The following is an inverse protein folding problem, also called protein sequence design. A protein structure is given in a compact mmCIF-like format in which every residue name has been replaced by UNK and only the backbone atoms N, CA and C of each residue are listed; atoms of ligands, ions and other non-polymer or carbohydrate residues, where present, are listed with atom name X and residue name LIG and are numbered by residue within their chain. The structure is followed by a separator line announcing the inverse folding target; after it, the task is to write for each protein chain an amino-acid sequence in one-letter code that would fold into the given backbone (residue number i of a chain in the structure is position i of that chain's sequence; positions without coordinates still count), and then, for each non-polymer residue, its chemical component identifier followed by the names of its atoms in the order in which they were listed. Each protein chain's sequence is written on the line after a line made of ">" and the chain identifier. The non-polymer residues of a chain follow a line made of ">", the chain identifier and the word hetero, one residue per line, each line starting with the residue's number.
data_IF_600881415915
#
_entry.id   IF_600881415915
#
_cell.length_a   1.000
_cell.length_b   1.000
_cell.length_c   1.000
_cell.angle_alpha   90.00
_cell.angle_beta   90.00
_cell.angle_gamma   90.00
#
_symmetry.space_group_name_H-M   'P 1'
#
loop_
_entity.id
_entity.type
_entity.pdbx_description
1 polymer ?
#
# COMPACT_ATOMS: atom_id res chain seq x y z
N UNK A 1 -11.39 -9.17 7.17
CA UNK A 1 -10.42 -8.99 8.11
C UNK A 1 -9.05 -9.56 8.17
N UNK A 2 -7.81 -9.90 7.73
CA UNK A 2 -6.65 -10.34 8.70
C UNK A 2 -6.03 -9.73 9.60
N UNK A 3 -5.77 -9.96 10.92
CA UNK A 3 -5.22 -9.26 12.00
C UNK A 3 -4.05 -10.56 12.73
N UNK A 4 -2.58 -9.91 12.70
CA UNK A 4 -1.64 -10.10 13.21
C UNK A 4 -1.31 -9.12 15.04
N UNK A 5 -0.97 -9.94 15.93
CA UNK A 5 -1.07 -9.36 17.24
C UNK A 5 0.65 -9.31 17.38
N UNK A 6 1.30 -8.28 17.66
CA UNK A 6 2.35 -8.23 18.22
C UNK A 6 3.06 -8.11 19.94
N UNK A 7 1.64 -7.02 19.95
CA UNK A 7 1.56 -6.80 21.20
C UNK A 7 2.40 -5.06 21.21
N UNK A 8 2.60 -4.66 19.86
CA UNK A 8 3.28 -3.30 20.34
C UNK A 8 1.94 -2.06 20.24
N UNK A 9 2.72 -0.86 20.77
CA UNK A 9 1.69 0.30 20.52
C UNK A 9 1.75 1.17 19.04
N UNK A 10 2.02 0.45 18.06
CA UNK A 10 2.09 0.92 16.92
C UNK A 10 1.60 -0.26 15.51
N UNK A 11 0.47 0.25 14.64
CA UNK A 11 -0.16 -0.57 13.92
C UNK A 11 0.04 0.12 12.64
N UNK A 12 -0.10 -1.36 11.44
CA UNK A 12 0.17 -1.34 10.31
C UNK A 12 -1.06 -1.45 9.33
N UNK A 13 -1.88 -0.99 8.75
CA UNK A 13 -2.92 -1.32 8.00
C UNK A 13 -2.39 -1.55 6.29
N UNK A 14 -2.46 -2.82 6.19
CA UNK A 14 -2.15 -3.32 5.06
C UNK A 14 -3.59 -3.28 3.79
N UNK A 15 -3.14 -2.87 2.65
CA UNK A 15 -4.04 -2.17 1.23
C UNK A 15 -3.90 -3.22 0.63
N UNK A 16 -4.79 -4.34 -0.13
CA UNK A 16 -4.62 -5.15 -0.71
C UNK A 16 -4.88 -4.71 -2.57
N UNK A 17 -4.06 -5.95 -3.18
CA UNK A 17 -4.24 -5.36 -4.36
C UNK A 17 -5.80 -6.00 -5.09
N UNK A 18 -6.02 -5.90 -6.59
CA UNK A 18 -7.28 -6.55 -6.93
C UNK A 18 -7.37 -8.03 -6.81
N UNK A 19 -6.32 -8.56 -5.95
CA UNK A 19 -6.56 -10.33 -5.94
C UNK A 19 -7.15 -10.76 -4.87
N UNK A 20 -7.54 -9.47 -3.56
CA UNK A 20 -7.62 -10.07 -1.99
C UNK A 20 -6.50 -10.05 -1.40
N UNK A 21 -7.05 -10.73 -0.49
CA UNK A 21 -5.80 -11.29 0.77
C UNK A 21 -5.12 -12.46 0.22
N UNK A 22 -4.56 -12.40 -0.58
CA UNK A 22 -3.61 -13.87 -1.47
C UNK A 22 -2.38 -13.81 -0.62
N UNK A 23 -1.78 -15.40 -0.93
CA UNK A 23 -0.69 -15.41 -0.18
C UNK A 23 0.82 -13.90 -0.46
N UNK A 24 0.40 -13.57 -1.18
CA UNK A 24 1.59 -12.50 -1.75
C UNK A 24 1.27 -11.51 0.09
N UNK A 25 -0.04 -10.53 0.15
CA UNK A 25 -0.36 -10.20 1.04
C UNK A 25 -0.25 -10.19 2.59
N UNK A 26 -0.95 -12.28 2.50
CA UNK A 26 -0.57 -12.53 3.60
C UNK A 26 0.81 -12.63 4.17
N UNK A 27 1.60 -12.90 3.15
CA UNK A 27 3.28 -12.71 3.28
C UNK A 27 3.76 -11.37 3.64
N UNK A 28 3.26 -10.34 3.02
CA UNK A 28 3.76 -9.01 3.54
C UNK A 28 3.05 -8.47 5.12
N UNK A 29 1.77 -8.95 5.19
CA UNK A 29 1.73 -9.12 6.17
C UNK A 29 2.40 -9.57 7.74
N UNK A 30 2.98 -11.08 6.84
CA UNK A 30 4.10 -11.46 8.13
C UNK A 30 5.36 -10.73 8.05
N UNK A 31 5.64 -9.89 7.13
CA UNK A 31 6.92 -9.68 7.18
C UNK A 31 6.61 -8.49 7.85
N UNK A 32 6.05 -7.26 8.32
CA UNK A 32 5.21 -6.30 9.19
C UNK A 32 5.15 -6.75 10.20
N UNK A 33 4.84 -7.76 10.49
CA UNK A 33 4.46 -8.03 11.61
C UNK A 33 5.50 -9.06 12.38
N UNK A 34 6.63 -9.53 11.96
CA UNK A 34 7.64 -9.99 12.29
C UNK A 34 8.99 -8.94 12.50
N UNK A 35 8.69 -7.78 11.61
CA UNK A 35 9.31 -6.55 12.50
C UNK A 35 8.80 -5.84 13.41
N UNK A 36 7.66 -6.37 14.39
CA UNK A 36 7.13 -5.70 15.64
C UNK A 36 6.16 -5.36 15.54
N UNK A 37 5.39 -4.88 14.58
CA UNK A 37 3.85 -4.39 14.15
C UNK A 37 2.73 -4.96 14.52
N UNK A 38 1.62 -4.58 14.61
CA UNK A 38 0.51 -4.89 14.90
C UNK A 38 0.19 -4.86 13.47
N UNK A 39 -0.62 -5.84 13.12
CA UNK A 39 -1.58 -5.88 11.59
C UNK A 39 -2.92 -6.06 11.60
N UNK A 40 -3.41 -5.27 10.71
CA UNK A 40 -4.83 -5.13 9.80
C UNK A 40 -4.65 -5.04 8.61
N UNK A 41 -4.98 -5.97 7.67
CA UNK A 41 -5.35 -6.16 6.77
C UNK A 41 -6.98 -6.41 6.26
N UNK A 42 -7.55 -5.09 6.00
CA UNK A 42 -9.37 -5.02 5.85
C UNK A 42 -9.54 -5.73 4.43
N UNK A 43 -10.23 -6.76 4.37
CA UNK A 43 -10.96 -7.00 2.88
C UNK A 43 -11.73 -6.50 2.38
N UNK A 44 -10.93 -5.36 1.26
CA UNK A 44 -11.69 -4.08 0.50
C UNK A 44 -12.47 -5.25 -0.70
N UNK A 45 -12.63 -6.41 -1.25
CA UNK A 45 -13.49 -6.82 -2.05
C UNK A 45 -14.48 -7.03 -1.57
N UNK A 46 -14.63 -7.82 0.18
CA UNK A 46 -15.94 -8.18 0.54
C UNK A 46 -16.55 -9.21 0.16
N UNK A 47 -15.65 -10.65 -0.31
CA UNK A 47 -16.24 -11.70 -1.25
C UNK A 47 -15.58 -13.11 -0.42
N UNK A 48 -16.11 -13.94 -0.57
CA UNK A 48 -15.92 -15.25 0.09
C UNK A 48 -14.89 -15.99 -0.43
N UNK A 49 -14.44 -15.57 -1.82
CA UNK A 49 -13.12 -16.33 -2.31
C UNK A 49 -12.55 -14.90 -2.99
N UNK A 50 -10.97 -15.18 -3.22
CA UNK A 50 -10.27 -14.24 -4.09
C UNK A 50 -10.11 -14.54 -5.10
N UNK A 51 -9.65 -14.18 -5.88
CA UNK A 51 -9.45 -14.25 -7.12
C UNK A 51 -8.04 -14.58 -7.61
N UNK A 52 -7.52 -15.54 -8.70
CA UNK A 52 -6.46 -16.32 -9.01
C UNK A 52 -5.80 -14.94 -10.02
N UNK A 53 -4.34 -15.13 -10.13
CA UNK A 53 -3.45 -13.93 -11.08
C UNK A 53 -4.24 -14.13 -12.70
N UNK A 54 -4.52 -15.44 -12.90
CA UNK A 54 -5.07 -15.45 -14.79
C UNK A 54 -6.72 -15.05 -14.75
N UNK A 55 -7.22 -14.29 -13.51
CA UNK A 55 -8.38 -13.71 -13.48
C UNK A 55 -8.34 -12.16 -13.25
N UNK A 56 -7.34 -11.71 -13.91
CA UNK A 56 -6.50 -10.26 -13.69
C UNK A 56 -7.82 -9.42 -14.47
N UNK A 57 -8.32 -9.59 -15.47
CA UNK A 57 -9.57 -8.51 -15.90
C UNK A 57 -10.52 -8.47 -15.03
N UNK A 58 -11.13 -10.09 -14.86
CA UNK A 58 -12.14 -10.07 -14.03
C UNK A 58 -11.75 -9.27 -12.21
N UNK A 59 -11.02 -9.64 -11.71
CA UNK A 59 -10.43 -8.80 -10.65
C UNK A 59 -10.24 -7.24 -10.67
N UNK A 60 -9.57 -6.85 -11.73
CA UNK A 60 -9.99 -5.29 -11.94
C UNK A 60 -11.45 -4.56 -12.25
N UNK A 61 -11.89 -5.25 -13.00
CA UNK A 61 -13.20 -5.06 -13.05
C UNK A 61 -14.28 -5.25 -11.84
N UNK A 62 -14.21 -6.55 -11.01
CA UNK A 62 -14.47 -6.05 -10.15
C UNK A 62 -14.31 -5.27 -8.60
N UNK A 63 -13.44 -4.60 -8.37
CA UNK A 63 -12.41 -3.62 -7.77
C UNK A 63 -13.12 -2.49 -8.41
N UNK A 64 -13.49 -1.92 -9.20
CA UNK A 64 -13.13 -0.66 -9.96
C UNK A 64 -14.86 -0.62 -10.01
N UNK A 65 -15.64 -1.52 -9.94
CA UNK A 65 -17.29 -1.57 -9.88
C UNK A 65 -17.93 -1.55 -8.94
N UNK A 66 -17.44 -2.09 -7.49
CA UNK A 66 -17.63 -2.72 -6.52
C UNK A 66 -17.07 -1.53 -5.15
N UNK A 67 -15.72 -1.93 -5.16
CA UNK A 67 -14.71 -1.00 -4.02
C UNK A 67 -14.49 0.20 -5.12
N UNK A 68 -13.86 0.45 -5.89
CA UNK A 68 -13.40 1.67 -6.23
C UNK A 68 -12.28 1.98 -5.43
N UNK A 69 -12.16 3.73 -5.46
CA UNK A 69 -10.93 4.17 -4.56
C UNK A 69 -11.49 4.96 -3.64
N UNK A 70 -12.71 4.45 -2.92
CA UNK A 70 -13.10 5.12 -1.74
C UNK A 70 -12.70 4.92 -0.37
N UNK A 71 -12.13 5.65 -0.15
CA UNK A 71 -11.32 6.08 1.55
C UNK A 71 -11.98 5.33 2.59
N UNK A 72 -13.25 5.87 2.59
CA UNK A 72 -14.39 5.54 3.95
C UNK A 72 -14.19 4.68 4.87
N UNK A 73 -13.72 3.55 4.64
CA UNK A 73 -14.13 1.99 5.47
C UNK A 73 -12.42 2.06 5.75
N UNK A 74 -11.66 2.54 5.20
CA UNK A 74 -10.02 2.97 5.46
C UNK A 74 -10.02 3.96 6.75
N UNK A 75 -10.02 5.00 6.19
CA UNK A 75 -10.44 6.34 7.21
C UNK A 75 -10.97 5.95 8.94
N UNK A 76 -12.20 4.85 8.78
CA UNK A 76 -12.97 4.52 9.85
C UNK A 76 -11.98 3.35 10.65
N UNK A 77 -11.24 2.87 9.73
CA UNK A 77 -10.24 1.49 10.52
C UNK A 77 -9.36 2.32 10.90
N UNK A 78 -8.29 3.60 10.56
CA UNK A 78 -8.06 4.26 11.08
C UNK A 78 -7.99 5.27 12.49
N UNK A 79 -9.24 5.88 12.45
CA UNK A 79 -10.00 5.93 13.87
C UNK A 79 -9.98 5.00 14.92
N UNK A 80 -10.52 4.42 14.27
CA UNK A 80 -10.65 2.50 15.66
C UNK A 80 -9.46 2.81 16.06
N UNK A 81 -8.34 2.63 15.21
CA UNK A 81 -6.81 1.86 15.77
C UNK A 81 -6.18 3.09 16.61
N UNK A 82 -6.40 4.65 15.89
CA UNK A 82 -5.61 5.65 16.67
C UNK A 82 -6.39 5.73 18.09
N UNK A 83 -7.17 5.36 18.50
CA UNK A 83 -7.97 5.27 19.95
C UNK A 83 -7.07 4.52 20.72
N UNK A 84 -6.18 3.19 20.03
CA UNK A 84 -5.33 2.33 20.77
C UNK A 84 -4.15 2.13 20.65
N UNK A 85 -3.93 2.59 19.58
CA UNK A 85 -2.00 2.96 18.84
C UNK A 85 -1.60 4.53 19.06
N UNK A 86 -0.41 4.38 19.51
CA UNK A 86 0.17 5.61 19.33
C UNK A 86 0.45 6.41 17.92
N UNK A 87 1.07 5.17 17.24
CA UNK A 87 1.23 5.38 15.49
C UNK A 87 0.40 4.49 14.61
N UNK A 88 -0.39 5.06 13.45
CA UNK A 88 -0.79 3.73 12.50
C UNK A 88 -0.96 4.23 11.39
N UNK A 89 0.04 3.64 10.79
CA UNK A 89 0.97 3.43 9.62
C UNK A 89 -0.17 2.96 8.49
N UNK A 90 0.20 3.22 7.27
CA UNK A 90 -1.01 2.36 6.21
C UNK A 90 -0.22 2.54 4.66
N UNK A 91 0.07 0.75 4.61
CA UNK A 91 0.92 0.20 3.38
C UNK A 91 0.25 -0.42 2.46
N UNK A 92 0.30 0.44 0.98
CA UNK A 92 -0.83 -0.37 0.09
C UNK A 92 0.30 -0.97 -0.95
N UNK A 93 -0.61 -2.04 -1.73
CA UNK A 93 -0.29 -2.50 -2.87
C UNK A 93 -1.28 -2.19 -3.82
N UNK A 94 -0.74 -1.83 -5.04
CA UNK A 94 -1.20 -1.21 -6.28
C UNK A 94 -2.33 -0.76 -6.25
N UNK A 95 -3.56 -1.14 -5.97
CA UNK A 95 -4.97 -0.22 -5.97
C UNK A 95 -4.98 -0.14 -4.56
N UNK A 96 -4.52 -0.73 -3.86
CA UNK A 96 -4.33 -0.73 -2.28
C UNK A 96 -3.45 0.69 -1.86
N UNK A 97 -1.83 0.37 -3.09
CA UNK A 97 -1.20 1.84 -2.63
C UNK A 97 -1.85 3.44 -3.33
N UNK A 98 -2.39 2.94 -4.22
CA UNK A 98 -3.53 4.32 -4.38
C UNK A 98 -4.67 4.87 -3.52
N UNK A 99 -5.67 4.06 -2.99
CA UNK A 99 -6.32 4.14 -1.46
C UNK A 99 -5.14 4.87 -0.50
N UNK A 100 -3.84 4.03 0.09
CA UNK A 100 -3.10 4.58 1.15
C UNK A 100 -2.91 6.25 0.04
N UNK A 101 -2.27 6.48 -0.89
CA UNK A 101 -1.97 7.62 -1.33
C UNK A 101 -3.02 8.51 -1.10
N UNK A 102 -4.33 8.22 -1.23
CA UNK A 102 -5.57 9.19 -1.08
C UNK A 102 -5.52 9.44 0.66
N UNK A 103 -5.51 8.47 1.08
CA UNK A 103 -5.58 8.21 2.58
C UNK A 103 -4.61 9.13 3.55
N UNK A 104 -3.72 9.47 2.86
CA UNK A 104 -2.19 10.18 3.21
C UNK A 104 -2.63 12.04 3.17
N UNK A 105 -3.89 12.04 2.59
CA UNK A 105 -4.43 13.68 2.56
C UNK A 105 -5.70 13.21 3.63
N UNK A 106 -6.67 12.06 3.43
CA UNK A 106 -7.94 12.65 4.05
C UNK A 106 -8.07 11.79 5.44
N UNK A 107 -6.96 10.86 5.92
CA UNK A 107 -6.92 10.40 7.06
C UNK A 107 -6.16 10.58 8.59
N UNK A 108 -5.94 10.08 9.49
CA UNK A 108 -5.63 10.67 10.57
C UNK A 108 -4.02 9.92 10.32
N UNK A 109 -3.86 9.18 9.63
CA UNK A 109 -2.92 8.34 9.68
C UNK A 109 -1.60 9.09 10.25
N UNK A 110 -0.67 8.04 10.81
CA UNK A 110 0.97 8.94 11.36
C UNK A 110 1.94 9.03 9.70
N UNK A 111 1.63 7.98 8.58
CA UNK A 111 2.47 7.86 7.90
C UNK A 111 1.56 7.28 6.54
N UNK A 112 2.03 7.22 4.88
CA UNK A 112 1.46 5.79 4.32
C UNK A 112 3.10 5.31 3.34
N UNK A 113 3.14 4.24 3.37
CA UNK A 113 3.74 3.97 1.67
C UNK A 113 2.99 2.98 0.75
N UNK A 114 3.12 3.68 -0.24
CA UNK A 114 2.50 2.84 -1.70
C UNK A 114 3.42 2.12 -2.53
N UNK A 115 3.05 1.07 -2.64
CA UNK A 115 4.20 0.10 -3.31
C UNK A 115 3.07 0.24 -4.79
N UNK A 116 3.91 0.53 -5.82
CA UNK A 116 3.59 0.54 -7.32
C UNK A 116 1.82 0.86 -7.53
N UNK A 117 1.41 1.77 -6.85
CA UNK A 117 0.30 2.24 -6.92
C UNK A 117 -0.20 3.08 -8.72
N UNK A 118 -0.27 2.42 -9.79
CA UNK A 118 -0.38 2.67 -10.90
C UNK A 118 -1.73 4.30 -11.21
N UNK A 119 -2.97 3.96 -10.52
CA UNK A 119 -3.66 4.76 -10.80
C UNK A 119 -3.44 6.20 -9.54
N UNK A 120 -2.30 6.46 -8.85
CA UNK A 120 -1.75 7.77 -8.19
C UNK A 120 -1.64 8.67 -9.33
N UNK A 121 -1.24 8.63 -10.66
CA UNK A 121 -1.55 9.60 -11.82
C UNK A 121 -2.51 10.04 -11.92
N UNK A 122 -3.51 9.59 -11.47
CA UNK A 122 -5.20 10.15 -11.86
C UNK A 122 -5.55 10.96 -10.42
N UNK A 123 -5.28 11.36 -9.29
CA UNK A 123 -5.09 11.72 -8.02
C UNK A 123 -3.72 13.14 -7.68
N UNK A 124 -3.14 13.21 -8.90
CA UNK A 124 -1.72 14.12 -8.48
C UNK A 124 -2.23 15.43 -7.63
N UNK A 125 -3.57 15.54 -7.63
CA UNK A 125 -3.87 17.20 -6.73
C UNK A 125 -3.83 16.64 -4.94
N UNK A 126 -3.76 15.67 -4.39
CA UNK A 126 -3.72 14.77 -3.48
C UNK A 126 -2.84 15.59 -2.16
N UNK A 127 -3.03 16.32 -1.45
CA UNK A 127 -1.40 16.69 -0.72
C UNK A 127 -1.75 16.13 0.67
N UNK A 128 -0.37 15.25 0.32
CA UNK A 128 -0.39 14.29 1.93
C UNK A 128 -0.12 15.69 3.12
N UNK A 129 -0.70 14.91 4.09
CA UNK A 129 -0.86 15.81 5.33
C UNK A 129 0.09 14.50 6.48
N UNK A 130 0.80 13.31 6.09
CA UNK A 130 1.68 13.01 6.73
C UNK A 130 2.86 12.37 5.94
N UNK A 131 3.68 12.06 6.55
CA UNK A 131 5.06 11.49 5.68
C UNK A 131 4.40 10.56 4.97
N UNK A 132 4.67 10.18 4.01
CA UNK A 132 4.14 9.55 2.85
C UNK A 132 5.72 9.13 1.84
N UNK A 133 5.99 7.96 1.28
CA UNK A 133 7.08 7.14 0.53
C UNK A 133 5.81 6.51 -0.59
N UNK A 134 6.41 7.21 -1.64
CA UNK A 134 5.49 6.17 -3.08
C UNK A 134 7.12 5.44 -3.65
N UNK A 135 6.93 4.30 -3.89
CA UNK A 135 7.68 3.33 -4.41
C UNK A 135 7.00 2.50 -5.89
N UNK A 136 7.73 3.41 -6.59
CA UNK A 136 6.63 2.61 -8.32
C UNK A 136 7.98 1.84 -8.87
N UNK A 137 7.48 0.96 -9.85
CA UNK A 137 7.88 0.41 -10.48
C UNK A 137 8.55 1.02 -11.91
N UNK A 138 9.89 0.90 -12.24
CA UNK A 138 10.24 1.51 -13.23
C UNK A 138 9.38 1.00 -14.58
N UNK A 139 8.92 -0.13 -14.85
CA UNK A 139 8.53 -0.83 -16.37
C UNK A 139 7.21 -0.62 -15.89
N UNK A 140 6.39 0.60 -15.94
CA UNK A 140 4.89 0.42 -15.78
C UNK A 140 4.34 0.53 -17.56
N UNK A 141 3.42 -0.45 -17.72
CA UNK A 141 2.88 -0.47 -18.97
C UNK A 141 1.99 0.70 -19.63
N UNK A 142 1.17 1.09 -18.37
CA UNK A 142 -0.16 2.57 -18.37
C UNK A 142 0.87 4.00 -18.03
N UNK A 143 1.73 3.75 -17.74
CA UNK A 143 2.04 5.60 -17.65
C UNK A 143 3.75 5.66 -17.46
N UNK A 144 4.14 6.31 -17.77
CA UNK A 144 5.67 6.19 -17.48
C UNK A 144 6.00 7.00 -15.98
N UNK A 145 6.31 6.22 -14.72
CA UNK A 145 6.72 6.67 -13.54
C UNK A 145 7.67 7.99 -13.67
N UNK A 146 8.23 7.92 -14.20
CA UNK A 146 9.17 9.50 -14.21
C UNK A 146 8.71 10.82 -14.29
N UNK A 147 7.37 10.24 -15.37
CA UNK A 147 6.15 12.05 -15.44
C UNK A 147 5.92 12.22 -14.05
N UNK A 148 5.45 11.10 -13.34
CA UNK A 148 4.88 11.25 -12.42
C UNK A 148 5.55 11.73 -11.11
N UNK A 149 6.80 11.31 -10.91
CA UNK A 149 7.70 11.43 -9.96
C UNK A 149 7.79 13.38 -10.15
N UNK A 150 7.98 13.83 -11.52
CA UNK A 150 8.10 14.95 -11.62
C UNK A 150 6.68 16.23 -11.24
N UNK A 151 5.54 15.60 -11.42
CA UNK A 151 4.26 16.08 -11.07
C UNK A 151 4.05 16.16 -9.68
N UNK A 152 4.42 14.99 -8.77
CA UNK A 152 4.65 14.64 -7.37
C UNK A 152 5.84 15.63 -6.80
N UNK A 153 6.46 16.45 -7.38
CA UNK A 153 8.15 16.56 -7.08
C UNK A 153 7.95 17.73 -5.43
N UNK A 154 6.96 18.75 -6.40
CA UNK A 154 7.04 19.60 -4.98
C UNK A 154 5.59 19.36 -4.34
N UNK A 155 4.74 18.01 -3.32
CA UNK A 155 4.25 17.79 -2.79
C UNK A 155 5.07 17.84 -1.17
N UNK A 156 4.56 18.47 -0.13
CA UNK A 156 5.30 18.06 1.41
C UNK A 156 5.26 16.55 1.37
N UNK A 157 5.74 16.49 2.35
CA UNK A 157 5.99 15.28 3.16
C UNK A 157 5.89 14.22 2.33
N UNK A 158 7.11 13.99 1.43
CA UNK A 158 6.45 12.85 0.24
C UNK A 158 7.89 12.73 -0.36
N UNK A 159 8.32 11.08 -0.45
CA UNK A 159 9.60 11.00 -0.58
C UNK A 159 9.29 10.28 -1.98
N UNK A 160 9.72 9.99 -3.36
CA UNK A 160 9.38 9.34 -4.28
C UNK A 160 10.51 8.41 -5.22
N UNK A 161 10.46 7.06 -4.86
CA UNK A 161 11.31 6.04 -5.71
C UNK A 161 11.09 5.38 -6.40
N UNK A 162 12.08 5.36 -7.67
CA UNK A 162 11.39 4.46 -9.26
C UNK A 162 12.87 2.95 -8.47
N UNK A 163 11.89 1.71 -8.55
CA UNK A 163 13.01 0.80 -8.73
C UNK A 163 12.80 0.06 -9.83
N UNK A 164 14.21 -0.77 -9.93
CA UNK A 164 14.63 -1.39 -11.22
C UNK A 164 13.41 -2.82 -11.62
N UNK A 165 11.98 -2.66 -11.84
CA UNK A 165 11.02 -3.78 -11.52
C UNK A 165 10.08 -3.36 -12.56
N UNK A 166 9.17 -4.43 -12.75
CA UNK A 166 7.63 -4.36 -13.38
C UNK A 166 6.73 -4.21 -11.96
N UNK A 167 5.53 -3.45 -12.13
CA UNK A 167 4.32 -3.42 -11.55
C UNK A 167 4.16 -4.91 -10.74
N UNK A 168 4.00 -4.87 -9.30
CA UNK A 168 4.05 -6.14 -8.99
C UNK A 168 5.57 -6.85 -8.62
N UNK A 169 6.43 -6.00 -8.74
CA UNK A 169 7.79 -6.94 -8.26
C UNK A 169 8.10 -7.40 -7.17
N UNK A 170 7.58 -6.64 -6.20
CA UNK A 170 7.36 -7.30 -4.59
C UNK A 170 6.76 -8.61 -4.08
N UNK A 171 5.84 -8.89 -5.13
CA UNK A 171 4.82 -10.29 -5.43
C UNK A 171 5.49 -11.46 -5.46
N UNK A 172 6.26 -12.56 -4.71
CA UNK A 172 6.89 -13.64 -5.02
C UNK A 172 6.26 -14.44 -5.54
N UNK A 173 4.76 -14.52 -5.98
CA UNK A 173 4.18 -15.51 -6.54
C UNK A 173 3.79 -14.71 -7.52
N UNK A 174 4.04 -13.81 -8.55
CA UNK A 174 4.20 -13.37 -9.61
C UNK A 174 5.60 -13.15 -10.22
N UNK A 175 5.35 -13.13 -11.93
CA UNK A 175 6.00 -13.54 -12.72
C UNK A 175 7.20 -12.63 -13.20
N UNK A 176 6.41 -10.85 -12.34
CA UNK A 176 7.13 -10.10 -12.16
C UNK A 176 7.83 -9.71 -11.10
N UNK A 177 8.29 -10.73 -10.22
CA UNK A 177 8.86 -10.83 -8.92
C UNK A 177 10.59 -10.75 -9.08
N UNK A 178 11.08 -9.60 -8.68
CA UNK A 178 12.42 -9.02 -8.72
C UNK A 178 13.18 -9.26 -7.29
N UNK A 179 13.78 -10.11 -6.63
CA UNK A 179 14.23 -10.36 -5.29
C UNK A 179 15.21 -9.49 -4.65
N UNK A 180 15.93 -9.23 -5.12
CA UNK A 180 16.78 -8.14 -5.21
C UNK A 180 16.01 -6.37 -4.89
N UNK A 181 15.38 -6.18 -5.58
CA UNK A 181 14.31 -4.55 -5.51
C UNK A 181 13.70 -4.86 -4.63
N UNK A 182 12.83 -5.84 -4.66
CA UNK A 182 11.85 -5.84 -3.54
C UNK A 182 12.19 -6.14 -1.92
N UNK A 183 13.40 -7.03 -1.99
CA UNK A 183 14.20 -6.73 -0.17
C UNK A 183 14.50 -5.19 -0.25
N UNK A 184 15.12 -4.61 -1.25
CA UNK A 184 15.31 -3.27 -1.09
C UNK A 184 13.96 -2.05 -0.72
N UNK A 185 12.95 -2.05 -1.51
CA UNK A 185 12.14 -1.40 -1.11
C UNK A 185 11.27 -1.94 -0.28
N UNK A 186 11.03 -3.41 0.63
CA UNK A 186 10.72 -3.49 1.71
C UNK A 186 12.13 -2.85 2.58
N UNK A 187 12.67 -3.16 2.73
CA UNK A 187 13.86 -2.54 3.28
C UNK A 187 13.96 -0.83 3.71
N UNK A 188 13.87 -0.21 2.53
CA UNK A 188 13.54 1.06 2.40
C UNK A 188 12.13 1.60 3.33
N UNK A 189 11.01 0.80 3.33
CA UNK A 189 9.57 0.88 4.01
C UNK A 189 10.26 1.00 5.63
N UNK A 190 10.73 -0.16 5.63
CA UNK A 190 10.67 -0.17 7.25
C UNK A 190 11.78 1.10 7.82
N UNK A 191 12.75 1.68 7.02
CA UNK A 191 13.67 2.50 7.75
C UNK A 191 12.37 3.77 7.59
N UNK A 192 11.66 3.74 6.60
CA UNK A 192 10.81 4.99 6.59
C UNK A 192 10.04 5.07 7.96
N UNK A 193 9.29 3.62 8.09
CA UNK A 193 8.22 4.20 9.29
C UNK A 193 8.78 4.16 10.12
N UNK A 194 10.06 3.54 10.81
CA UNK A 194 10.84 3.71 11.95
C UNK A 194 11.11 4.96 12.29
N UNK A 195 11.46 5.95 10.88
CA UNK A 195 11.61 7.54 11.36
C UNK A 195 10.12 8.42 12.07
N UNK A 196 9.03 7.60 11.58
CA UNK A 196 7.60 8.15 11.91
C UNK A 196 7.56 7.30 13.52
N UNK A 197 7.42 6.11 13.95
CA UNK A 197 7.27 5.49 14.99
C UNK A 197 8.44 5.89 16.53
N UNK A 198 9.75 6.11 16.09
CA UNK A 198 10.69 6.38 16.62
C UNK A 198 10.34 8.24 17.20
#
# INVERSE_FOLDING_TARGET
>A
MLMLKAGNDNAVIVLHEIYGINDHIKKMCDIYHGLGFDIFCPDLLMRDAYFLYEQHEQAYNYFMNNCGFNTTSVEKLVNELKEKYKKVIIIGFSVGATLSWLCSETSQCDGVVSFYGSRIRDYTDVMPRCPTLVIQAKYELAYNPSHLQKKLANKPMMTFCIFNGHHGFCDRFSASFNEEESETAIALSFDFINKIVN
#
